data_IF_741193237328
#
_entry.id   IF_741193237328
#
_cell.length_a   1.000
_cell.length_b   1.000
_cell.length_c   1.000
_cell.angle_alpha   90.00
_cell.angle_beta   90.00
_cell.angle_gamma   90.00
#
_symmetry.space_group_name_H-M   'P 1'
#
loop_
_entity.id
_entity.type
_entity.pdbx_description
1 polymer ?
#
# COMPACT_ATOMS: atom_id res chain seq x y z
N UNK A 1 -11.30 -7.73 -5.02
CA UNK A 1 -11.25 -8.05 -3.28
C UNK A 1 -9.93 -8.82 -4.04
N UNK A 2 -8.32 -8.00 -2.80
CA UNK A 2 -7.05 -8.83 -3.44
C UNK A 2 -6.92 -9.41 -1.79
N UNK A 3 -6.28 -10.50 -1.49
CA UNK A 3 -5.66 -10.84 -0.34
C UNK A 3 -4.58 -11.24 0.06
N UNK A 4 -3.37 -11.52 0.81
CA UNK A 4 -2.19 -11.42 1.03
C UNK A 4 -1.90 -11.40 2.22
N UNK A 5 -0.64 -11.67 2.96
CA UNK A 5 0.00 -11.97 4.01
C UNK A 5 1.06 -10.34 4.44
N UNK A 6 0.84 -10.10 5.49
CA UNK A 6 1.62 -8.54 6.05
C UNK A 6 3.22 -9.27 5.88
N UNK A 7 4.23 -8.47 5.17
CA UNK A 7 5.85 -8.94 4.78
C UNK A 7 6.64 -8.06 5.51
N UNK A 8 6.16 -7.13 6.21
CA UNK A 8 7.17 -6.45 6.94
C UNK A 8 6.33 -5.40 7.70
N UNK A 9 6.38 -5.36 9.12
CA UNK A 9 5.91 -3.62 9.87
C UNK A 9 6.73 -3.64 10.76
N UNK A 10 7.66 -2.09 10.42
CA UNK A 10 8.62 -1.25 10.72
C UNK A 10 8.10 0.52 11.27
N UNK A 11 8.84 0.34 12.18
CA UNK A 11 8.96 2.00 12.78
C UNK A 11 10.16 2.54 11.94
N UNK A 12 10.63 2.43 10.85
CA UNK A 12 11.76 2.67 10.18
C UNK A 12 11.50 3.27 8.60
N UNK A 13 11.33 4.50 8.26
CA UNK A 13 11.11 4.36 6.69
C UNK A 13 11.76 3.47 5.79
N UNK A 14 11.04 2.94 4.85
CA UNK A 14 11.50 2.01 4.09
C UNK A 14 12.01 3.04 2.23
N UNK A 15 12.82 2.53 1.63
CA UNK A 15 13.22 3.00 0.27
C UNK A 15 12.06 2.20 -0.58
N UNK A 16 11.18 3.39 -1.04
CA UNK A 16 9.71 2.69 -1.76
C UNK A 16 9.86 3.85 -3.05
N UNK A 17 9.79 3.15 -4.25
CA UNK A 17 10.00 4.18 -5.53
C UNK A 17 11.61 5.44 -5.63
N UNK A 18 12.25 5.22 -4.97
CA UNK A 18 13.49 5.92 -4.52
C UNK A 18 13.20 7.56 -3.54
N UNK A 19 11.81 7.00 -2.70
CA UNK A 19 11.45 7.88 -1.89
C UNK A 19 11.36 6.93 -0.60
N UNK A 20 12.32 7.46 0.85
CA UNK A 20 12.01 7.64 2.05
C UNK A 20 10.39 7.17 2.54
N UNK A 21 9.88 6.03 3.13
CA UNK A 21 8.50 6.24 3.24
C UNK A 21 7.83 5.38 4.17
N UNK A 22 7.18 5.73 5.27
CA UNK A 22 7.44 4.94 6.10
C UNK A 22 5.40 3.66 5.30
N UNK A 23 6.02 2.85 5.37
CA UNK A 23 4.96 1.62 4.94
C UNK A 23 5.18 0.58 5.75
N UNK A 24 3.49 -0.16 5.96
CA UNK A 24 3.38 -1.63 5.74
C UNK A 24 3.83 -2.24 4.63
N UNK A 25 4.92 -3.20 4.26
CA UNK A 25 4.40 -4.06 3.05
C UNK A 25 3.62 -5.25 3.18
N UNK A 26 2.79 -5.79 2.43
CA UNK A 26 2.37 -6.93 2.25
C UNK A 26 2.37 -7.69 1.03
N UNK A 27 2.58 -9.00 0.73
CA UNK A 27 2.28 -9.83 0.06
C UNK A 27 0.98 -9.92 -0.97
N UNK A 28 1.09 -8.95 -2.06
CA UNK A 28 -0.45 -8.84 -2.67
C UNK A 28 0.19 -8.58 -4.31
N UNK A 29 0.06 -9.34 -5.16
CA UNK A 29 -0.08 -8.17 -6.82
C UNK A 29 -1.07 -6.99 -6.05
N UNK A 30 -0.61 -5.83 -7.11
CA UNK A 30 -1.46 -4.85 -6.96
C UNK A 30 -1.36 -4.35 -8.64
N UNK A 31 -2.46 -3.64 -8.79
CA UNK A 31 -1.69 -3.40 -10.58
C UNK A 31 -2.42 -1.61 -10.36
N UNK A 32 -1.92 -0.84 -11.58
CA UNK A 32 -3.00 0.07 -11.60
C UNK A 32 -4.06 0.40 -11.56
N UNK A 33 -4.83 1.25 -10.27
CA UNK A 33 -6.16 1.57 -10.18
C UNK A 33 -6.22 0.95 -8.43
N UNK A 34 -5.28 0.01 -8.11
CA UNK A 34 -5.77 0.08 -6.22
C UNK A 34 -5.15 0.26 -5.42
N UNK A 35 -4.07 1.86 -5.77
CA UNK A 35 -3.63 2.78 -5.07
C UNK A 35 -5.35 3.33 -4.20
N UNK A 36 -4.89 4.14 -3.13
CA UNK A 36 -6.03 4.40 -2.63
C UNK A 36 -7.34 3.23 -1.75
N UNK A 37 -6.79 2.47 -2.16
CA UNK A 37 -7.96 1.48 -1.71
C UNK A 37 -7.66 1.01 0.05
N UNK A 38 -9.04 0.93 0.49
CA UNK A 38 -8.74 0.37 2.20
C UNK A 38 -8.25 -1.15 2.32
N UNK A 39 -7.17 -1.10 3.23
CA UNK A 39 -6.65 -2.89 3.61
C UNK A 39 -6.82 -3.14 4.92
N UNK A 40 -7.70 -4.35 5.01
CA UNK A 40 -8.37 -4.68 6.27
C UNK A 40 -6.97 -5.85 6.74
N UNK A 41 -6.90 -5.92 8.08
CA UNK A 41 -6.35 -7.15 8.57
C UNK A 41 -7.56 -8.05 9.22
N UNK A 42 -7.54 -9.63 8.95
CA UNK A 42 -8.15 -10.38 9.32
C UNK A 42 -7.44 -10.84 10.27
N UNK A 43 -8.43 -11.21 11.35
CA UNK A 43 -7.53 -12.35 12.52
C UNK A 43 -8.81 -13.30 13.64
N UNK A 44 -9.49 -13.55 12.39
CA UNK A 44 -9.91 -15.09 12.29
C UNK A 44 -11.35 -14.67 12.63
N UNK A 45 -12.10 -15.80 13.78
CA UNK A 45 -13.12 -15.40 14.92
C UNK A 45 -12.75 -16.11 15.90
N UNK A 46 -12.31 -15.11 17.01
CA UNK A 46 -11.74 -15.45 18.63
C UNK A 46 -12.78 -15.60 19.19
N UNK A 47 -14.12 -15.32 18.79
CA UNK A 47 -15.62 -15.34 19.46
C UNK A 47 -16.24 -16.26 18.81
N UNK A 48 -16.95 -17.08 20.57
CA UNK A 48 -18.54 -17.46 19.70
C UNK A 48 -19.14 -17.32 18.77
N UNK A 49 -19.38 -15.57 18.49
CA UNK A 49 -20.48 -15.07 18.30
C UNK A 49 -20.29 -14.55 16.90
N UNK A 50 -19.26 -15.38 16.11
CA UNK A 50 -18.97 -15.23 14.51
C UNK A 50 -19.20 -14.34 13.38
N UNK A 51 -18.21 -12.64 13.93
CA UNK A 51 -18.12 -11.77 13.36
C UNK A 51 -16.68 -11.76 13.40
N UNK A 52 -15.90 -11.71 12.13
CA UNK A 52 -14.95 -11.45 11.57
C UNK A 52 -14.67 -10.18 11.85
N UNK A 53 -13.87 -10.01 12.97
CA UNK A 53 -13.25 -9.37 13.28
C UNK A 53 -11.97 -8.59 12.36
N UNK A 54 -12.47 -7.86 11.37
CA UNK A 54 -11.78 -6.67 10.73
C UNK A 54 -10.99 -5.34 11.49
N UNK A 55 -10.05 -4.98 10.91
CA UNK A 55 -9.17 -3.80 11.34
C UNK A 55 -8.57 -3.13 10.61
N UNK A 56 -8.65 -2.04 10.13
CA UNK A 56 -7.99 -1.37 9.34
C UNK A 56 -6.57 -1.05 9.51
N UNK A 57 -5.70 -1.58 8.84
CA UNK A 57 -4.41 -1.41 8.20
C UNK A 57 -3.92 -0.07 8.12
N UNK A 58 -4.32 0.35 6.93
CA UNK A 58 -4.09 1.55 6.22
C UNK A 58 -4.97 1.66 5.07
N UNK A 59 -4.22 2.46 3.70
CA UNK A 59 -4.64 2.93 2.81
C UNK A 59 -3.29 2.04 1.04
N UNK A 60 -3.65 1.57 0.60
CA UNK A 60 -2.35 0.73 -0.41
C UNK A 60 -1.88 2.53 -1.35
N UNK A 61 -0.98 2.09 -1.47
CA UNK A 61 -0.19 3.13 -2.28
C UNK A 61 0.14 2.89 -3.42
N UNK A 62 0.50 1.66 -3.57
CA UNK A 62 0.64 1.00 -4.85
C UNK A 62 1.48 -0.29 -4.76
N UNK A 63 2.16 -1.19 -5.98
CA UNK A 63 3.15 -1.98 -5.98
C UNK A 63 4.24 -1.55 -6.44
N UNK A 64 5.20 -2.71 -5.71
CA UNK A 64 6.60 -2.02 -6.04
C UNK A 64 6.98 -2.79 -7.41
N UNK A 65 7.19 -1.86 -8.79
CA UNK A 65 7.34 -2.27 -9.67
C UNK A 65 9.55 -3.02 -10.12
N UNK A 66 8.91 -3.69 -10.56
CA UNK A 66 10.82 -4.21 -11.12
C UNK A 66 10.70 -3.87 -12.58
N UNK A 67 11.48 -2.93 -12.79
CA UNK A 67 11.80 -3.24 -14.79
C UNK A 67 13.22 -4.01 -14.60
N UNK A 68 13.16 -5.18 -15.70
CA UNK A 68 13.88 -5.56 -16.39
C UNK A 68 14.02 -5.37 -17.88
N UNK A 69 14.86 -5.33 -18.35
CA UNK A 69 15.20 -5.57 -20.22
C UNK A 69 14.52 -7.05 -20.41
N UNK A 70 13.72 -6.39 -21.55
CA UNK A 70 12.86 -7.77 -22.48
C UNK A 70 14.08 -7.80 -23.31
N UNK A 71 14.11 -9.43 -23.37
CA UNK A 71 14.69 -10.17 -24.49
C UNK A 71 15.10 -9.43 -25.59
N UNK A 72 16.40 -9.44 -26.36
CA UNK A 72 16.70 -8.93 -26.93
C UNK A 72 15.61 -9.32 -28.62
N UNK A 73 15.22 -8.70 -29.32
CA UNK A 73 15.01 -9.72 -30.52
C UNK A 73 16.05 -9.07 -31.23
N UNK A 74 16.36 -9.62 -31.97
CA UNK A 74 17.37 -9.29 -32.93
C UNK A 74 18.07 -8.42 -34.10
N UNK A 75 16.84 -7.82 -34.19
CA UNK A 75 17.09 -6.84 -35.15
C UNK A 75 17.23 -4.85 -34.45
N UNK A 76 17.92 -4.67 -34.02
CA UNK A 76 18.97 -3.42 -33.56
C UNK A 76 18.51 -2.46 -33.00
N UNK A 77 17.72 -2.02 -32.52
CA UNK A 77 16.60 -0.93 -31.88
C UNK A 77 16.85 -1.62 -30.49
N UNK A 78 16.18 -0.13 -29.45
CA UNK A 78 16.08 -0.01 -28.20
C UNK A 78 15.65 -0.51 -27.81
N UNK A 79 16.19 -1.84 -26.66
CA UNK A 79 15.77 -2.86 -25.97
C UNK A 79 14.23 -2.29 -24.99
N UNK A 80 12.92 -3.05 -25.04
CA UNK A 80 12.08 -2.83 -24.52
C UNK A 80 12.20 -2.98 -23.12
N UNK A 81 11.78 -1.89 -22.38
CA UNK A 81 11.57 -2.38 -20.75
C UNK A 81 10.48 -3.24 -20.38
N UNK A 82 10.33 -4.36 -19.51
CA UNK A 82 9.07 -5.07 -19.08
C UNK A 82 9.05 -4.52 -17.97
N UNK A 83 8.38 -4.09 -17.40
CA UNK A 83 7.70 -3.65 -16.14
C UNK A 83 7.19 -5.21 -15.33
N UNK A 84 7.20 -5.42 -14.46
CA UNK A 84 6.77 -6.76 -13.65
C UNK A 84 6.43 -6.10 -12.38
N UNK A 85 5.70 -6.84 -11.84
CA UNK A 85 4.51 -6.74 -10.19
C UNK A 85 5.86 -7.48 -9.19
N UNK A 86 6.24 -7.15 -8.51
CA UNK A 86 7.37 -7.61 -7.29
C UNK A 86 6.79 -8.77 -6.82
N UNK A 87 5.16 -8.70 -6.55
CA UNK A 87 4.51 -9.51 -5.20
C UNK A 87 4.01 -8.62 -4.23
N UNK A 88 4.80 -7.17 -4.31
CA UNK A 88 4.65 -6.42 -2.76
C UNK A 88 4.06 -4.93 -3.13
N UNK A 89 3.18 -5.31 -2.01
CA UNK A 89 2.33 -3.62 -1.67
C UNK A 89 2.15 -3.19 -0.66
N UNK A 90 2.69 -1.24 -0.70
CA UNK A 90 3.13 -0.34 -0.13
C UNK A 90 1.58 -0.01 0.51
N UNK A 91 1.58 -0.20 2.01
CA UNK A 91 0.57 0.38 2.49
C UNK A 91 0.95 1.18 3.55
N UNK A 92 -0.02 2.46 3.55
CA UNK A 92 0.31 3.80 4.42
C UNK A 92 -0.38 3.47 5.89
N UNK A 93 -0.18 3.00 7.11
CA UNK A 93 -0.55 2.93 7.98
C UNK A 93 -1.37 4.03 8.71
N UNK A 94 -2.58 3.22 9.15
CA UNK A 94 -4.25 4.00 9.47
C UNK A 94 -3.36 5.02 10.65
N UNK A 95 -2.73 5.01 11.11
CA UNK A 95 -2.24 5.95 12.38
C UNK A 95 -2.23 7.06 12.27
N UNK A 96 -2.04 7.13 10.80
CA UNK A 96 -1.15 8.52 9.96
C UNK A 96 -2.83 9.09 9.35
N UNK A 97 -3.36 8.31 9.21
CA UNK A 97 -4.72 9.03 8.55
C UNK A 97 -5.61 9.60 10.05
N UNK A 98 -5.28 9.36 10.79
CA UNK A 98 -6.01 9.75 12.32
C UNK A 98 -4.86 11.75 12.13
N UNK A 99 -3.84 11.36 11.82
CA UNK A 99 -3.22 12.94 12.04
C UNK A 99 -3.23 14.01 10.79
N UNK A 100 -3.51 13.03 10.06
CA UNK A 100 -4.02 14.18 8.52
C UNK A 100 -5.64 14.19 8.46
N UNK A 101 -6.48 13.70 9.14
CA UNK A 101 -7.79 13.87 9.79
C UNK A 101 -8.35 14.90 10.83
N UNK A 102 -7.30 14.57 12.09
CA UNK A 102 -7.65 15.51 13.02
C UNK A 102 -6.12 15.96 13.03
N UNK A 103 -5.44 16.59 11.77
CA UNK A 103 -4.77 18.04 12.12
C UNK A 103 -5.52 19.36 11.90
N UNK A 104 -4.22 19.88 12.80
CA UNK A 104 -4.80 21.50 13.10
C UNK A 104 -5.55 22.41 11.51
N UNK A 105 -4.51 21.89 10.41
CA UNK A 105 -5.21 22.88 9.17
C UNK A 105 -6.82 21.83 8.92
N UNK A 106 -7.29 20.82 9.04
CA UNK A 106 -8.25 20.35 8.81
C UNK A 106 -9.11 20.80 9.77
N UNK A 107 -8.83 20.66 11.08
CA UNK A 107 -9.48 21.55 11.90
C UNK A 107 -10.03 23.24 11.91
N UNK A 108 -9.19 23.42 11.74
CA UNK A 108 -9.08 25.20 11.23
C UNK A 108 -10.77 25.40 10.31
N UNK A 109 -10.10 24.48 9.65
CA UNK A 109 -10.97 24.13 7.90
C UNK A 109 -12.43 24.22 8.36
N UNK A 110 -12.81 23.16 9.42
CA UNK A 110 -13.70 22.88 10.29
C UNK A 110 -14.79 23.87 10.86
N UNK A 111 -13.73 24.70 11.64
CA UNK A 111 -13.91 25.99 12.54
C UNK A 111 -14.24 27.16 11.72
N UNK A 112 -13.83 27.32 10.64
CA UNK A 112 -13.84 28.59 9.40
C UNK A 112 -15.75 28.17 8.75
N UNK A 113 -15.84 27.04 8.84
CA UNK A 113 -17.24 26.53 7.77
C UNK A 113 -18.49 26.07 9.17
N UNK A 114 -18.40 26.31 10.22
CA UNK A 114 -19.66 26.35 11.19
C UNK A 114 -19.76 28.05 11.32
#
# INVERSE_FOLDING_TARGET
MRFGRIALVTGEPISWEGTKMNLYLMESASSGGTSRSPVFLYRGSLQPNAYALFKLAGVMTGQSATVRPAVSVPDGGAIPASVSNAGIAGIVPCHRLYEILFGPELEALRTKNQ
#
